data_IF_423117396289
#
_entry.id   IF_423117396289
#
_cell.length_a   1.000
_cell.length_b   1.000
_cell.length_c   1.000
_cell.angle_alpha   90.00
_cell.angle_beta   90.00
_cell.angle_gamma   90.00
#
_symmetry.space_group_name_H-M   'P 1'
#
loop_
_entity.id
_entity.type
_entity.pdbx_description
1 polymer ?
#
# COMPACT_ATOMS: atom_id res chain seq x y z
N UNK A 1 74.76 -12.23 -28.59
CA UNK A 1 74.30 -10.34 -28.76
C UNK A 1 73.10 -10.61 -29.87
N UNK A 2 72.05 -10.20 -29.45
CA UNK A 2 70.80 -8.87 -30.86
C UNK A 2 70.92 -10.51 -32.10
N UNK A 3 69.45 -10.26 -32.03
CA UNK A 3 68.41 -9.47 -32.21
C UNK A 3 67.03 -10.16 -32.18
N UNK A 4 65.96 -9.85 -31.46
CA UNK A 4 64.74 -9.41 -32.05
C UNK A 4 63.67 -9.65 -33.29
N UNK A 5 62.88 -9.57 -32.45
CA UNK A 5 61.46 -9.12 -33.39
C UNK A 5 60.20 -10.19 -33.70
N UNK A 6 59.08 -10.02 -32.95
CA UNK A 6 57.62 -10.11 -33.72
C UNK A 6 57.08 -10.94 -34.32
N UNK A 7 55.45 -11.14 -33.66
CA UNK A 7 54.40 -11.19 -34.50
C UNK A 7 53.67 -12.34 -34.87
N UNK A 8 52.11 -12.37 -34.20
CA UNK A 8 51.18 -12.66 -34.75
C UNK A 8 51.06 -14.19 -34.88
N UNK A 9 49.40 -14.52 -33.94
CA UNK A 9 48.28 -15.43 -34.92
C UNK A 9 48.62 -16.93 -35.16
N UNK A 10 47.67 -17.76 -34.34
CA UNK A 10 46.94 -18.10 -34.54
C UNK A 10 45.63 -19.47 -33.70
N UNK A 11 44.51 -19.20 -33.89
CA UNK A 11 43.52 -20.14 -33.60
C UNK A 11 43.45 -21.13 -33.83
N UNK A 12 43.20 -22.30 -32.76
CA UNK A 12 42.70 -23.54 -32.63
C UNK A 12 42.13 -24.08 -31.58
N UNK A 13 40.78 -24.39 -32.11
CA UNK A 13 39.61 -25.22 -31.27
C UNK A 13 40.23 -26.97 -31.42
N UNK A 14 40.21 -27.61 -30.18
CA UNK A 14 39.82 -29.09 -29.98
C UNK A 14 38.72 -29.05 -28.87
N UNK A 15 37.64 -30.06 -29.37
CA UNK A 15 36.85 -30.20 -28.23
C UNK A 15 37.51 -31.88 -27.93
N UNK A 16 36.71 -31.84 -26.78
CA UNK A 16 36.78 -33.80 -26.42
C UNK A 16 35.31 -34.00 -25.97
N UNK A 17 34.64 -35.23 -25.90
CA UNK A 17 33.64 -35.70 -25.78
C UNK A 17 33.85 -36.65 -24.41
N UNK A 18 32.94 -36.31 -23.51
CA UNK A 18 32.92 -37.95 -22.42
C UNK A 18 31.46 -38.23 -22.09
N UNK A 19 31.00 -39.18 -22.28
CA UNK A 19 30.04 -40.46 -22.53
C UNK A 19 28.99 -40.13 -21.14
N UNK A 20 27.80 -40.28 -20.70
CA UNK A 20 26.69 -40.51 -20.12
C UNK A 20 26.53 -42.25 -19.96
N UNK A 21 27.31 -42.91 -18.33
CA UNK A 21 26.41 -44.03 -17.76
C UNK A 21 26.54 -43.94 -16.35
N UNK A 22 26.20 -44.43 -15.53
CA UNK A 22 25.00 -44.64 -14.78
C UNK A 22 24.96 -44.59 -13.12
N UNK A 23 24.37 -43.95 -12.51
CA UNK A 23 23.76 -44.38 -11.10
C UNK A 23 22.59 -43.23 -10.33
N UNK A 24 21.52 -44.23 -10.11
CA UNK A 24 20.72 -43.16 -9.14
C UNK A 24 21.04 -42.87 -7.70
N UNK A 25 20.27 -41.25 -7.70
CA UNK A 25 20.28 -41.43 -6.38
C UNK A 25 20.00 -39.25 -6.20
N UNK A 26 18.46 -39.39 -5.56
CA UNK A 26 17.23 -38.59 -5.60
C UNK A 26 17.96 -37.13 -4.38
N UNK A 27 17.27 -35.79 -5.28
CA UNK A 27 16.70 -35.07 -5.15
C UNK A 27 18.10 -33.76 -4.91
N UNK A 28 18.14 -33.41 -5.47
CA UNK A 28 19.31 -31.80 -5.57
C UNK A 28 18.04 -30.57 -5.99
N UNK A 29 18.40 -29.49 -4.90
CA UNK A 29 18.31 -28.22 -4.69
C UNK A 29 19.49 -27.41 -5.79
N UNK A 30 18.28 -26.59 -6.61
CA UNK A 30 19.24 -25.10 -7.44
C UNK A 30 17.61 -24.32 -7.31
N UNK A 31 17.84 -23.07 -7.40
CA UNK A 31 18.21 -21.94 -7.58
C UNK A 31 17.95 -21.55 -9.07
N UNK A 32 16.93 -20.35 -8.51
CA UNK A 32 16.72 -19.36 -9.99
C UNK A 32 17.24 -18.15 -9.42
N UNK A 33 18.03 -17.46 -10.05
CA UNK A 33 18.27 -16.29 -10.03
C UNK A 33 17.69 -15.00 -9.16
N UNK A 34 17.88 -14.48 -8.01
CA UNK A 34 17.58 -12.75 -8.12
C UNK A 34 17.71 -11.44 -9.29
N UNK A 35 17.19 -11.10 -9.65
CA UNK A 35 17.25 -9.62 -10.14
C UNK A 35 16.70 -8.63 -10.26
N UNK A 36 17.43 -7.80 -9.32
CA UNK A 36 16.56 -6.06 -9.32
C UNK A 36 15.73 -5.87 -8.55
N UNK A 37 16.38 -5.61 -7.10
CA UNK A 37 15.87 -4.76 -5.76
C UNK A 37 16.35 -3.82 -6.46
N UNK A 38 15.81 -2.74 -6.79
CA UNK A 38 16.01 -0.53 -6.70
C UNK A 38 15.48 -0.70 -5.54
N UNK A 39 16.56 -0.51 -4.20
CA UNK A 39 16.58 0.17 -2.79
C UNK A 39 15.92 1.75 -3.11
N UNK A 40 14.88 1.78 -2.45
CA UNK A 40 14.76 3.82 -2.31
C UNK A 40 16.04 4.21 -1.43
N UNK A 41 16.33 5.22 -2.33
CA UNK A 41 17.65 5.82 -2.10
C UNK A 41 17.41 7.53 -1.07
N UNK A 42 18.26 7.48 -0.08
CA UNK A 42 17.58 8.73 0.88
C UNK A 42 18.60 9.79 -0.11
N UNK A 43 18.20 11.07 -0.11
CA UNK A 43 18.75 12.01 -0.33
C UNK A 43 18.13 12.95 0.02
N UNK A 44 18.48 14.25 1.23
CA UNK A 44 18.87 15.91 0.90
C UNK A 44 17.77 16.80 1.10
N UNK A 45 17.36 17.35 2.29
CA UNK A 45 17.28 18.23 1.96
C UNK A 45 16.30 19.73 1.41
N UNK A 46 14.86 20.30 1.45
CA UNK A 46 14.72 21.68 1.87
C UNK A 46 13.52 22.24 2.46
N UNK A 47 13.29 22.59 3.10
CA UNK A 47 12.49 23.33 3.88
C UNK A 47 11.02 23.92 3.67
N UNK A 48 10.10 23.13 4.54
CA UNK A 48 8.39 23.59 4.88
C UNK A 48 8.19 24.96 5.37
N UNK A 49 7.77 26.09 5.13
CA UNK A 49 6.85 27.24 5.44
C UNK A 49 5.18 26.68 5.81
N UNK A 50 5.20 27.45 6.59
CA UNK A 50 3.80 27.50 7.55
C UNK A 50 2.98 28.78 7.03
N UNK A 51 1.77 28.50 6.73
CA UNK A 51 0.39 29.00 6.89
C UNK A 51 -0.82 28.72 7.24
N UNK A 52 -1.93 29.08 7.62
CA UNK A 52 -3.00 28.39 8.73
C UNK A 52 -4.35 29.87 7.57
N UNK A 53 -5.37 29.17 8.31
CA UNK A 53 -6.94 29.19 8.16
C UNK A 53 -7.73 29.60 6.69
N UNK A 54 -8.66 29.28 6.51
CA UNK A 54 -10.00 29.26 7.56
C UNK A 54 -11.05 29.16 6.79
N UNK A 55 -12.42 28.96 7.35
CA UNK A 55 -13.98 29.13 7.48
C UNK A 55 -14.69 28.31 6.73
N UNK A 56 -14.77 27.59 7.32
CA UNK A 56 -16.31 26.96 6.72
C UNK A 56 -17.69 27.93 6.68
N UNK A 57 -18.93 27.27 6.41
CA UNK A 57 -19.89 26.12 5.66
C UNK A 57 -20.76 26.47 4.95
N UNK A 58 -21.02 25.73 4.03
CA UNK A 58 -22.27 25.46 3.70
C UNK A 58 -22.98 23.95 3.19
N UNK A 59 -23.69 23.63 4.71
CA UNK A 59 -24.60 22.32 4.38
C UNK A 59 -24.49 21.44 2.79
N UNK A 60 -24.84 20.83 2.31
CA UNK A 60 -25.38 19.80 1.88
C UNK A 60 -25.76 18.07 2.53
N UNK A 61 -27.02 17.83 2.97
CA UNK A 61 -27.72 16.76 2.93
C UNK A 61 -27.00 15.44 2.47
N UNK A 62 -27.03 15.03 3.87
CA UNK A 62 -26.29 13.30 3.92
C UNK A 62 -27.43 12.24 3.08
N UNK A 63 -26.46 11.96 2.34
CA UNK A 63 -27.17 10.54 1.18
C UNK A 63 -26.13 9.07 2.23
N UNK A 64 -26.27 8.47 3.08
CA UNK A 64 -25.63 7.49 3.30
C UNK A 64 -25.48 5.82 2.48
N UNK A 65 -24.90 6.04 2.15
CA UNK A 65 -24.65 4.26 1.18
C UNK A 65 -24.06 3.65 2.21
N UNK A 66 -24.71 3.54 3.41
CA UNK A 66 -24.07 2.70 4.18
C UNK A 66 -24.67 0.81 4.34
N UNK A 67 -25.55 0.90 3.29
CA UNK A 67 -26.93 -0.32 3.46
C UNK A 67 -26.71 -0.83 2.07
N UNK A 68 -26.15 -0.16 0.75
CA UNK A 68 -26.18 -1.16 -0.68
C UNK A 68 -25.38 -2.44 -0.47
N UNK A 69 -26.48 -3.40 -1.26
CA UNK A 69 -26.58 -4.65 -1.35
C UNK A 69 -24.64 -4.74 -2.02
N UNK A 70 -23.87 -4.40 -2.87
CA UNK A 70 -22.85 -4.15 -3.54
C UNK A 70 -21.18 -3.32 -2.49
N UNK A 71 -22.12 -2.65 -1.67
CA UNK A 71 -21.13 -2.68 -0.56
C UNK A 71 -20.81 -3.89 0.51
N UNK A 72 -22.15 -4.56 1.32
CA UNK A 72 -22.02 -5.85 1.46
C UNK A 72 -21.08 -6.77 0.92
N UNK A 73 -21.61 -6.97 -0.57
CA UNK A 73 -20.65 -8.06 -1.51
C UNK A 73 -18.81 -7.40 -1.31
N UNK A 74 -18.50 -6.08 -1.61
CA UNK A 74 -17.07 -5.97 -1.49
C UNK A 74 -16.91 -6.03 -0.13
N UNK A 75 -17.49 -5.73 0.85
CA UNK A 75 -17.20 -5.79 2.52
C UNK A 75 -16.34 -7.17 2.57
N UNK A 76 -17.09 -7.97 1.80
CA UNK A 76 -17.08 -9.86 2.33
C UNK A 76 -15.76 -10.08 1.23
N UNK A 77 -16.10 -9.81 0.01
CA UNK A 77 -14.90 -9.74 -0.45
C UNK A 77 -13.07 -9.97 -0.22
N UNK A 78 -13.39 -8.43 -0.10
CA UNK A 78 -12.57 -7.91 0.90
C UNK A 78 -11.51 -8.51 2.05
N UNK A 79 -12.78 -8.51 2.91
CA UNK A 79 -12.36 -9.62 4.24
C UNK A 79 -12.23 -11.17 4.31
N UNK A 80 -12.84 -11.71 2.80
CA UNK A 80 -12.35 -13.22 2.40
C UNK A 80 -10.74 -13.30 2.40
N UNK A 81 -10.72 -12.39 1.47
CA UNK A 81 -9.07 -12.01 0.43
C UNK A 81 -8.24 -11.63 1.65
N UNK A 82 -8.42 -11.14 2.75
CA UNK A 82 -7.01 -10.87 3.51
C UNK A 82 -7.61 -12.29 4.66
N UNK A 83 -8.28 -12.86 4.78
CA UNK A 83 -8.57 -13.76 5.28
C UNK A 83 -7.95 -15.11 4.87
N UNK A 84 -7.79 -15.09 3.93
CA UNK A 84 -7.37 -16.35 2.86
C UNK A 84 -6.01 -15.81 2.93
N UNK A 85 -5.73 -14.63 2.67
CA UNK A 85 -4.02 -14.27 2.62
C UNK A 85 -2.92 -14.55 3.86
N UNK A 86 -4.04 -14.24 4.89
CA UNK A 86 -3.62 -14.22 6.24
C UNK A 86 -3.46 -15.55 6.63
N UNK A 87 -4.19 -16.53 5.82
CA UNK A 87 -4.20 -18.54 6.61
C UNK A 87 -4.95 -18.77 7.34
N UNK A 88 -6.17 -17.48 7.38
CA UNK A 88 -7.13 -17.63 8.39
C UNK A 88 -8.83 -18.37 8.33
N UNK A 89 -8.51 -19.45 8.92
CA UNK A 89 -9.87 -19.87 8.29
C UNK A 89 -11.45 -19.34 8.46
N UNK A 90 -12.13 -19.25 7.28
CA UNK A 90 -13.20 -18.69 7.64
C UNK A 90 -14.53 -18.83 8.64
N UNK A 91 -13.90 -20.11 9.53
CA UNK A 91 -14.49 -20.42 10.36
C UNK A 91 -14.63 -20.21 12.10
N UNK A 92 -13.58 -19.02 11.87
CA UNK A 92 -12.42 -18.42 13.30
C UNK A 92 -13.38 -17.08 13.54
N UNK A 93 -14.12 -16.29 12.70
CA UNK A 93 -14.34 -15.44 12.91
C UNK A 93 -16.31 -15.35 13.15
N UNK A 94 -16.27 -14.85 14.33
CA UNK A 94 -17.79 -14.64 14.64
C UNK A 94 -18.58 -13.51 14.55
N UNK A 95 -17.98 -12.79 13.43
CA UNK A 95 -17.92 -11.21 13.23
C UNK A 95 -18.63 -11.34 11.78
N UNK A 96 -19.57 -10.87 11.15
CA UNK A 96 -19.94 -10.33 9.97
C UNK A 96 -20.11 -9.06 9.38
N UNK A 97 -19.65 -8.67 7.81
CA UNK A 97 -19.85 -7.45 7.00
C UNK A 97 -18.07 -6.62 7.63
N UNK A 98 -18.77 -5.56 8.20
CA UNK A 98 -17.22 -5.08 8.21
C UNK A 98 -16.30 -5.24 9.68
N UNK A 99 -17.39 -5.77 10.58
CA UNK A 99 -16.59 -6.49 11.51
C UNK A 99 -15.37 -7.42 11.68
N UNK A 100 -16.14 -8.25 10.31
CA UNK A 100 -14.42 -9.27 10.06
C UNK A 100 -13.55 -9.06 9.70
N UNK A 101 -13.78 -7.77 8.26
CA UNK A 101 -12.77 -7.01 8.21
C UNK A 101 -11.89 -6.97 9.12
N UNK A 102 -12.44 -6.14 10.38
CA UNK A 102 -11.61 -5.28 11.60
C UNK A 102 -11.05 -6.51 12.08
N UNK A 103 -11.77 -7.61 12.67
CA UNK A 103 -11.70 -9.12 13.24
C UNK A 103 -10.28 -9.26 12.62
N UNK A 104 -10.11 -9.61 11.16
CA UNK A 104 -8.97 -9.99 10.60
C UNK A 104 -7.84 -8.92 10.90
N UNK A 105 -7.82 -7.92 10.72
CA UNK A 105 -7.29 -6.85 10.50
C UNK A 105 -6.66 -6.62 11.99
N UNK A 106 -7.35 -6.47 13.10
CA UNK A 106 -6.58 -6.78 14.65
C UNK A 106 -6.13 -8.07 14.44
N UNK A 107 -6.38 -8.81 14.11
CA UNK A 107 -5.27 -10.25 14.37
C UNK A 107 -3.75 -10.54 13.19
N UNK A 108 -4.35 -9.81 12.41
CA UNK A 108 -2.92 -9.63 11.60
C UNK A 108 -1.96 -8.58 12.05
N UNK A 109 -2.65 -7.56 13.04
CA UNK A 109 -1.93 -6.75 13.25
C UNK A 109 -0.96 -7.39 14.65
N UNK A 110 -1.85 -7.98 15.80
CA UNK A 110 -1.62 -8.69 16.83
C UNK A 110 -0.64 -9.67 16.94
N UNK A 111 -0.49 -10.32 15.26
CA UNK A 111 0.24 -11.54 15.10
C UNK A 111 1.76 -11.20 14.35
N UNK A 112 1.58 -10.32 13.42
CA UNK A 112 2.69 -10.24 12.47
C UNK A 112 3.61 -8.78 13.02
N UNK A 113 4.56 -9.15 12.60
CA UNK A 113 5.81 -7.64 11.97
C UNK A 113 5.53 -6.70 10.90
N UNK A 114 6.00 -5.55 11.51
CA UNK A 114 5.09 -4.75 10.85
C UNK A 114 5.79 -4.68 8.87
N UNK A 115 6.92 -5.53 8.45
CA UNK A 115 7.24 -5.69 7.68
C UNK A 115 6.17 -6.93 6.85
N UNK A 116 5.92 -7.74 7.83
CA UNK A 116 4.72 -8.73 7.14
C UNK A 116 3.55 -8.08 7.32
N UNK A 117 2.73 -7.24 7.89
CA UNK A 117 1.92 -7.20 7.91
C UNK A 117 2.00 -5.67 6.39
N UNK A 118 2.64 -5.04 6.00
CA UNK A 118 2.95 -4.37 4.24
C UNK A 118 3.05 -5.18 3.74
N UNK A 119 3.58 -6.41 3.40
CA UNK A 119 3.57 -7.38 2.82
C UNK A 119 2.00 -8.35 2.30
N UNK A 120 1.25 -8.61 3.52
CA UNK A 120 0.57 -9.26 3.57
C UNK A 120 -0.59 -8.55 2.82
N UNK A 121 -0.90 -6.96 3.51
CA UNK A 121 -1.61 -6.30 3.00
C UNK A 121 -1.91 -6.14 1.29
N UNK A 122 -0.29 -6.03 0.97
CA UNK A 122 -0.34 -6.46 -0.47
C UNK A 122 -0.27 -7.15 -1.13
N UNK A 123 0.06 -8.30 -0.73
CA UNK A 123 -0.54 -9.23 -1.68
C UNK A 123 -2.34 -9.86 -1.42
N UNK A 124 -2.94 -9.31 -0.45
CA UNK A 124 -4.19 -9.03 -0.18
C UNK A 124 -5.13 -8.25 -1.50
N UNK A 125 -4.38 -6.76 -1.54
CA UNK A 125 -5.10 -5.61 -2.90
C UNK A 125 -4.37 -6.47 -4.04
N UNK A 126 -3.59 -7.07 -4.18
CA UNK A 126 -3.13 -7.42 -5.48
C UNK A 126 -4.13 -9.05 -6.06
N UNK A 127 -4.14 -9.50 -4.91
CA UNK A 127 -5.34 -10.66 -5.43
C UNK A 127 -7.03 -10.11 -5.52
N UNK A 128 -7.06 -8.35 -4.73
CA UNK A 128 -8.72 -8.42 -4.55
C UNK A 128 -9.01 -7.59 -6.47
N UNK A 129 -7.59 -7.55 -6.69
CA UNK A 129 -7.62 -6.39 -7.85
C UNK A 129 -7.08 -7.16 -9.35
N UNK A 130 -7.83 -7.62 -10.43
CA UNK A 130 -6.97 -8.45 -11.61
C UNK A 130 -5.69 -7.53 -12.53
N UNK A 131 -4.98 -7.99 -12.39
CA UNK A 131 -3.63 -6.96 -13.29
C UNK A 131 -4.14 -6.78 -13.91
N UNK A 132 -4.98 -7.23 -15.24
CA UNK A 132 -5.50 -6.85 -16.32
C UNK A 132 -6.19 -5.11 -15.98
N UNK A 133 -6.75 -5.47 -15.38
CA UNK A 133 -7.52 -4.27 -14.81
C UNK A 133 -6.54 -3.08 -14.27
N UNK A 134 -5.56 -3.25 -14.15
CA UNK A 134 -4.64 -2.27 -13.07
C UNK A 134 -3.95 -2.01 -14.14
N UNK A 135 -3.18 -3.10 -15.19
CA UNK A 135 -2.62 -2.50 -16.16
C UNK A 135 -3.56 -1.38 -17.27
N UNK A 136 -4.30 -1.77 -17.32
CA UNK A 136 -5.63 -0.99 -18.15
C UNK A 136 -6.15 0.29 -17.50
N UNK A 137 -6.12 0.13 -16.69
CA UNK A 137 -6.25 1.50 -15.87
C UNK A 137 -4.44 2.43 -16.37
N UNK A 138 -3.59 1.41 -15.53
CA UNK A 138 -2.31 2.73 -15.81
C UNK A 138 -2.28 3.14 -17.67
N UNK A 139 -2.73 2.12 -17.84
CA UNK A 139 -2.37 2.32 -19.90
C UNK A 139 -3.65 3.73 -20.08
N UNK A 140 -4.45 3.55 -19.57
CA UNK A 140 -5.65 4.52 -20.24
C UNK A 140 -5.97 5.75 -19.39
N UNK A 141 -5.19 6.16 -18.31
CA UNK A 141 -5.33 6.66 -17.20
C UNK A 141 -3.56 7.55 -17.09
N UNK A 142 -2.69 8.02 -17.88
CA UNK A 142 -1.62 8.67 -18.02
C UNK A 142 -1.35 9.47 -16.79
N UNK A 143 0.11 10.04 -15.93
CA UNK A 143 0.14 10.89 -15.38
C UNK A 143 -0.37 12.16 -15.72
N UNK A 144 -1.80 12.55 -15.13
CA UNK A 144 -2.01 14.18 -15.64
C UNK A 144 -3.15 14.50 -14.47
N UNK A 145 -3.60 15.86 -14.87
CA UNK A 145 -4.66 16.68 -14.17
C UNK A 145 -5.94 15.72 -13.80
N UNK A 146 -6.54 15.38 -15.26
CA UNK A 146 -7.41 14.63 -15.62
C UNK A 146 -7.32 13.36 -14.75
N UNK A 147 -6.37 12.15 -14.76
CA UNK A 147 -6.36 11.21 -13.89
C UNK A 147 -6.50 11.58 -12.47
N UNK A 148 -5.46 12.24 -11.97
CA UNK A 148 -5.88 12.51 -10.35
C UNK A 148 -7.18 12.80 -10.37
N UNK A 149 -7.66 14.03 -10.93
CA UNK A 149 -9.24 14.32 -10.87
C UNK A 149 -9.87 12.82 -10.65
N UNK A 150 -9.85 12.39 -11.80
CA UNK A 150 -10.69 10.83 -11.80
C UNK A 150 -10.27 9.68 -10.90
N UNK A 151 -8.83 9.64 -10.60
CA UNK A 151 -8.69 9.05 -9.12
C UNK A 151 -9.50 9.47 -7.80
N UNK A 152 -9.39 10.46 -7.41
CA UNK A 152 -10.31 11.32 -6.29
C UNK A 152 -11.81 11.49 -6.71
N UNK A 153 -12.73 11.33 -7.99
CA UNK A 153 -14.07 10.92 -7.78
C UNK A 153 -13.69 9.36 -7.43
N UNK A 154 -13.48 8.81 -8.41
CA UNK A 154 -13.56 6.97 -8.46
C UNK A 154 -13.46 6.89 -6.82
N UNK A 155 -12.58 7.49 -6.37
CA UNK A 155 -12.20 6.82 -4.59
C UNK A 155 -13.73 7.44 -3.89
N UNK A 156 -14.03 8.43 -4.29
CA UNK A 156 -15.42 8.98 -3.34
C UNK A 156 -16.70 8.31 -3.70
N UNK A 157 -16.45 7.35 -4.66
CA UNK A 157 -18.04 6.59 -5.18
C UNK A 157 -17.88 5.17 -5.03
N UNK A 158 -16.39 4.99 -5.07
CA UNK A 158 -16.08 3.47 -4.92
C UNK A 158 -15.34 2.61 -3.66
N UNK A 159 -15.01 3.44 -2.92
CA UNK A 159 -14.58 3.25 -1.95
C UNK A 159 -15.49 3.66 -0.54
N UNK A 160 -16.44 4.44 -1.11
CA UNK A 160 -17.48 4.81 0.42
C UNK A 160 -17.71 4.07 1.54
N UNK A 161 -18.12 2.61 1.22
CA UNK A 161 -18.27 1.38 1.94
C UNK A 161 -16.96 1.03 2.87
N UNK A 162 -15.81 1.54 2.45
CA UNK A 162 -14.54 0.91 3.00
C UNK A 162 -13.85 1.61 4.06
N UNK A 163 -14.00 3.25 3.57
CA UNK A 163 -13.30 4.33 4.36
C UNK A 163 -14.98 5.19 4.78
N UNK A 164 -15.64 5.59 4.27
CA UNK A 164 -16.62 6.22 5.07
C UNK A 164 -17.26 7.69 3.58
N UNK A 165 -18.44 8.47 4.26
CA UNK A 165 -18.56 9.41 3.75
C UNK A 165 -17.50 10.01 3.24
N UNK A 166 -17.50 10.76 1.93
CA UNK A 166 -15.82 11.59 1.86
C UNK A 166 -16.31 12.25 0.34
N UNK A 167 -15.69 13.41 0.51
CA UNK A 167 -15.57 14.62 -0.99
C UNK A 167 -14.72 14.93 -1.46
N UNK A 168 -14.46 15.21 -2.66
CA UNK A 168 -13.66 15.72 -3.79
C UNK A 168 -13.44 17.48 -2.98
N UNK A 169 -12.33 17.89 -2.93
CA UNK A 169 -11.80 19.25 -2.12
C UNK A 169 -10.32 19.76 -3.31
N UNK A 170 -10.17 20.59 -3.22
CA UNK A 170 -8.96 21.28 -4.38
C UNK A 170 -7.95 20.91 -3.15
N UNK A 171 -6.86 20.71 -3.89
CA UNK A 171 -5.46 20.97 -3.44
C UNK A 171 -4.38 21.76 -4.61
N UNK A 172 -3.61 22.15 -3.86
CA UNK A 172 -2.32 22.75 -4.71
C UNK A 172 -1.44 21.13 -5.53
N UNK A 173 -0.90 21.03 -6.26
CA UNK A 173 0.16 20.13 -6.90
C UNK A 173 0.61 20.79 -7.74
N UNK A 174 1.43 21.02 -8.00
CA UNK A 174 2.84 21.76 -8.56
C UNK A 174 2.20 23.16 -9.00
N UNK A 175 2.15 23.73 -8.11
CA UNK A 175 1.86 25.34 -8.63
C UNK A 175 0.61 25.49 -8.85
N UNK A 176 -0.90 24.29 -8.92
CA UNK A 176 -2.33 24.43 -9.48
C UNK A 176 -2.77 23.28 -9.00
N UNK A 177 -4.24 24.55 -8.89
CA UNK A 177 -5.20 24.23 -8.07
C UNK A 177 -5.96 22.74 -8.93
N UNK A 178 -6.31 21.87 -8.50
CA UNK A 178 -6.80 20.94 -8.98
C UNK A 178 -7.80 20.32 -7.60
N UNK A 179 -8.71 19.42 -8.35
CA UNK A 179 -9.89 18.65 -7.49
C UNK A 179 -9.38 16.90 -7.56
N UNK A 180 -8.08 17.01 -6.97
CA UNK A 180 -7.23 15.86 -6.66
C UNK A 180 -7.12 15.46 -5.14
N UNK A 181 -7.76 16.19 -4.27
CA UNK A 181 -7.41 15.81 -2.81
C UNK A 181 -8.87 14.64 -2.09
N UNK A 182 -9.51 14.03 -1.65
CA UNK A 182 -10.45 13.53 -0.91
C UNK A 182 -10.12 13.58 0.18
N UNK A 183 -11.17 13.88 1.32
CA UNK A 183 -11.26 14.25 2.52
C UNK A 183 -13.00 13.72 2.81
N UNK A 184 -12.34 12.46 3.65
CA UNK A 184 -12.76 11.51 4.58
C UNK A 184 -13.66 12.37 6.09
N UNK A 185 -14.68 12.53 6.31
CA UNK A 185 -14.72 13.47 6.93
C UNK A 185 -15.05 12.55 8.58
N UNK A 186 -14.79 11.06 8.16
CA UNK A 186 -14.72 9.92 9.80
C UNK A 186 -14.53 8.89 9.15
N UNK A 187 -13.57 8.51 8.94
CA UNK A 187 -12.76 7.36 8.65
C UNK A 187 -13.74 6.24 9.18
N UNK A 188 -14.05 5.35 8.59
CA UNK A 188 -14.88 4.23 9.14
C UNK A 188 -13.92 3.37 9.70
N UNK A 189 -12.74 2.50 8.85
CA UNK A 189 -11.51 1.83 9.47
C UNK A 189 -10.87 2.33 10.85
N UNK A 190 -10.62 3.99 10.53
CA UNK A 190 -9.55 4.01 11.86
C UNK A 190 -10.87 4.43 13.12
N UNK A 191 -12.20 4.51 13.19
CA UNK A 191 -12.89 4.90 13.82
C UNK A 191 -13.30 3.49 14.59
N UNK A 192 -13.17 2.29 14.02
CA UNK A 192 -13.56 0.66 14.11
C UNK A 192 -12.80 0.33 15.00
N UNK A 193 -11.51 0.60 14.40
CA UNK A 193 -9.84 0.00 14.73
C UNK A 193 -9.64 0.70 15.75
N UNK A 194 -10.13 1.73 15.96
CA UNK A 194 -9.84 3.08 16.86
C UNK A 194 -8.06 2.83 17.46
N UNK A 195 -7.15 2.47 16.49
CA UNK A 195 -6.22 2.24 16.68
C UNK A 195 -4.63 2.66 15.48
N UNK A 196 -4.13 3.35 15.57
CA UNK A 196 -2.96 4.69 14.71
C UNK A 196 -2.04 3.45 14.08
N UNK A 197 -1.47 2.29 14.99
CA UNK A 197 -0.71 1.74 14.09
C UNK A 197 -1.33 0.90 13.23
N UNK A 198 -2.46 0.65 13.50
CA UNK A 198 -3.70 -0.63 12.43
C UNK A 198 -4.11 0.52 11.32
N UNK A 199 -4.37 1.92 11.28
CA UNK A 199 -4.55 2.83 9.82
C UNK A 199 -2.84 2.97 9.51
N UNK A 200 -1.85 2.91 10.26
CA UNK A 200 -0.53 3.18 9.62
C UNK A 200 -0.50 2.20 8.47
N UNK A 201 -0.10 0.94 9.19
CA UNK A 201 0.06 -0.37 8.71
C UNK A 201 -0.64 -1.08 7.69
N UNK A 202 -1.60 -1.01 8.04
CA UNK A 202 -2.58 -1.64 7.30
C UNK A 202 -3.41 -0.92 6.14
N UNK A 203 -3.97 0.39 6.36
CA UNK A 203 -4.22 0.93 5.66
C UNK A 203 -3.54 1.76 4.99
N UNK A 204 -3.22 2.94 5.47
CA UNK A 204 -2.26 3.96 4.90
C UNK A 204 -0.63 3.71 4.03
N UNK A 205 0.36 2.40 4.10
CA UNK A 205 1.30 2.75 3.77
C UNK A 205 1.01 1.35 2.89
N UNK A 206 0.30 0.68 2.99
CA UNK A 206 0.29 -0.72 1.74
C UNK A 206 -0.54 0.03 0.47
N UNK A 207 -1.51 0.94 1.25
CA UNK A 207 -2.36 1.56 0.00
C UNK A 207 -1.52 2.78 -0.80
N UNK A 208 -0.95 3.44 -0.30
CA UNK A 208 -0.17 4.38 -1.02
C UNK A 208 1.40 3.42 -1.76
N UNK A 209 1.78 2.58 -1.90
CA UNK A 209 2.48 1.58 -2.00
C UNK A 209 1.61 0.64 -3.32
N UNK A 210 0.44 0.63 -2.88
CA UNK A 210 -0.17 -0.37 -4.30
C UNK A 210 -0.76 0.81 -5.09
N UNK A 211 -1.21 1.54 -4.67
CA UNK A 211 -1.69 3.12 -5.44
C UNK A 211 -0.88 3.44 -6.95
N UNK A 212 0.60 3.82 -6.37
CA UNK A 212 2.01 4.17 -6.94
C UNK A 212 2.59 2.96 -7.79
N UNK A 213 2.48 1.91 -7.50
CA UNK A 213 3.19 0.69 -7.59
C UNK A 213 2.00 0.26 -9.10
N UNK A 214 0.64 -0.02 -8.72
CA UNK A 214 -0.29 -0.97 -9.75
C UNK A 214 -1.05 0.24 -10.14
N UNK A 215 -0.98 1.16 -9.89
CA UNK A 215 -2.12 2.32 -10.96
C UNK A 215 -1.09 3.01 -11.50
N UNK A 216 -0.07 3.50 -11.07
CA UNK A 216 1.10 4.31 -11.81
C UNK A 216 0.34 5.67 -10.78
N UNK A 217 0.04 6.01 -9.74
CA UNK A 217 -1.07 7.27 -8.90
C UNK A 217 -0.07 7.36 -8.04
N UNK A 218 0.82 8.35 -7.49
CA UNK A 218 1.40 8.39 -6.03
C UNK A 218 0.25 9.43 -5.49
N UNK A 219 0.61 9.36 -4.06
CA UNK A 219 -0.89 9.48 -3.25
C UNK A 219 0.17 9.65 -1.79
N UNK A 220 -0.24 10.63 -1.04
CA UNK A 220 -0.17 10.88 -0.11
C UNK A 220 -1.30 11.00 1.10
N UNK A 221 -1.39 10.29 1.89
CA UNK A 221 -2.81 9.77 2.66
C UNK A 221 -2.76 10.55 4.07
N UNK A 222 -2.84 11.38 4.62
CA UNK A 222 -2.81 12.47 5.72
C UNK A 222 -4.35 12.19 7.47
N UNK A 223 -3.89 11.02 7.35
CA UNK A 223 -4.89 10.52 8.86
C UNK A 223 -4.79 11.75 9.88
N UNK A 224 -6.35 11.99 10.43
CA UNK A 224 -6.43 13.02 11.30
C UNK A 224 -6.84 12.39 12.17
N UNK A 225 -6.16 11.84 13.48
CA UNK A 225 -6.53 10.60 14.92
C UNK A 225 -7.33 11.57 15.64
N UNK A 226 -7.56 13.05 16.07
CA UNK A 226 -8.48 13.70 16.62
C UNK A 226 -9.78 13.68 16.51
N UNK A 227 -9.92 13.83 14.83
CA UNK A 227 -11.28 13.89 14.72
C UNK A 227 -11.55 12.61 14.01
N UNK A 228 -10.67 11.73 13.89
CA UNK A 228 -10.97 10.27 12.86
C UNK A 228 -10.99 11.25 11.27
N UNK A 229 -10.70 12.00 10.89
CA UNK A 229 -10.71 12.22 9.22
C UNK A 229 -9.28 11.97 8.69
N UNK A 230 -9.88 11.77 7.53
CA UNK A 230 -8.60 11.44 6.36
C UNK A 230 -8.45 12.25 5.28
N UNK A 231 -7.51 12.72 5.09
CA UNK A 231 -7.25 13.58 3.19
C UNK A 231 -6.06 12.38 2.53
N UNK A 232 -6.71 12.15 1.45
CA UNK A 232 -5.84 11.56 0.36
C UNK A 232 -5.63 12.37 -0.90
N UNK A 233 -4.35 12.98 -1.15
CA UNK A 233 -3.79 13.85 -1.77
C UNK A 233 -3.14 12.94 -3.16
N UNK A 234 -4.09 13.00 -4.15
CA UNK A 234 -3.84 12.33 -5.61
C UNK A 234 -2.88 13.62 -6.07
N UNK A 235 -1.36 12.68 -6.53
CA UNK A 235 -0.22 13.48 -7.39
C UNK A 235 0.49 13.60 -6.21
N UNK A 236 0.73 13.69 -4.97
CA UNK A 236 1.97 13.89 -4.23
C UNK A 236 2.53 12.39 -4.13
N UNK A 237 3.84 12.69 -3.96
CA UNK A 237 4.56 11.77 -3.48
C UNK A 237 4.30 11.96 -1.52
N UNK A 238 4.12 10.51 -1.24
CA UNK A 238 4.56 10.39 0.06
C UNK A 238 5.59 10.45 0.78
N UNK A 239 6.11 11.40 2.10
CA UNK A 239 7.35 11.18 2.68
C UNK A 239 7.86 9.79 3.17
N UNK A 240 8.70 9.67 3.08
CA UNK A 240 9.26 8.44 3.85
C UNK A 240 8.99 7.80 4.71
N UNK A 241 8.97 6.29 4.81
CA UNK A 241 8.17 5.85 6.28
C UNK A 241 8.85 6.36 7.44
N UNK A 242 10.09 6.66 7.69
CA UNK A 242 10.81 7.00 8.50
C UNK A 242 10.22 8.37 9.23
N UNK A 243 9.88 9.25 7.84
CA UNK A 243 10.18 10.74 8.18
C UNK A 243 8.27 11.13 8.03
N UNK A 244 7.44 10.22 8.13
CA UNK A 244 6.09 10.60 8.10
C UNK A 244 5.75 10.82 9.37
N UNK A 245 5.06 11.66 9.41
CA UNK A 245 4.29 12.58 10.24
C UNK A 245 3.39 11.27 11.27
N UNK A 246 3.08 10.68 10.96
CA UNK A 246 2.31 9.38 11.82
C UNK A 246 2.80 8.57 12.64
N UNK A 247 4.60 8.57 12.24
CA UNK A 247 5.28 7.58 13.31
C UNK A 247 5.83 8.43 14.36
N UNK A 248 5.38 9.99 14.45
CA UNK A 248 5.31 10.25 15.83
C UNK A 248 4.56 10.37 16.44
N UNK A 249 2.98 9.66 16.38
CA UNK A 249 1.59 9.89 16.82
C UNK A 249 1.87 9.12 18.35
N UNK A 250 1.30 9.43 18.58
CA UNK A 250 1.38 8.04 20.24
C UNK A 250 -0.13 7.48 19.86
N UNK A 251 -0.10 6.50 20.66
CA UNK A 251 -1.55 5.12 20.63
C UNK A 251 -2.39 5.48 21.06
N UNK A 252 -4.13 5.71 20.47
CA UNK A 252 -4.88 5.81 21.42
C UNK A 252 -4.58 5.59 22.73
N UNK A 253 -5.59 6.47 23.75
CA UNK A 253 -5.67 5.94 24.60
C UNK A 253 -6.41 4.84 25.55
N UNK A 254 -7.27 4.60 24.41
CA UNK A 254 -8.33 3.10 23.96
C UNK A 254 -7.99 1.93 23.15
N UNK A 255 -6.36 1.82 23.17
CA UNK A 255 -6.05 1.24 22.02
C UNK A 255 -6.23 -0.34 22.22
N UNK A 256 -7.05 -1.10 22.08
CA UNK A 256 -7.66 -2.54 22.54
C UNK A 256 -6.44 -3.34 22.45
N UNK A 257 -5.29 -3.00 21.82
CA UNK A 257 -4.29 -3.71 22.14
C UNK A 257 -3.05 -3.00 22.53
N UNK A 258 -2.56 -3.26 23.95
CA UNK A 258 -1.83 -2.50 24.71
C UNK A 258 -0.39 -3.17 24.26
N UNK A 259 -0.58 -4.68 23.62
CA UNK A 259 0.85 -5.29 23.70
C UNK A 259 1.78 -4.85 22.27
N UNK A 260 1.17 -3.50 21.30
CA UNK A 260 1.89 -3.31 19.91
C UNK A 260 2.59 -2.36 19.79
N UNK A 261 3.05 -1.81 20.91
CA UNK A 261 4.21 -1.08 21.27
C UNK A 261 5.57 -1.22 22.32
N UNK A 262 5.22 -2.37 23.39
CA UNK A 262 6.21 -2.18 23.90
C UNK A 262 7.89 -3.57 24.05
N UNK A 263 7.43 -3.99 23.35
CA UNK A 263 8.53 -5.44 22.92
C UNK A 263 8.76 -5.46 21.27
N UNK A 264 9.79 -4.85 20.76
CA UNK A 264 10.49 -4.61 19.44
C UNK A 264 11.19 -3.71 19.40
N UNK A 265 11.62 -2.71 20.27
CA UNK A 265 13.38 -2.19 19.86
C UNK A 265 14.32 -2.55 20.77
N UNK A 266 14.64 -3.78 20.72
CA UNK A 266 15.77 -4.76 21.30
C UNK A 266 16.20 -5.94 20.19
N UNK A 267 16.16 -5.86 19.03
CA UNK A 267 17.20 -6.94 18.85
C UNK A 267 17.63 -6.80 17.07
#
# INVERSE_FOLDING_TARGET
>A
MMNTKLSLSQTKIIGFTIRLNDTRTRYGRSTISATLSSKPAYSGELKVVKETSGTEPLKKKNVSNEDNFLSKIAINYLSKTLQDTAGMSSSSSKSTGYDSLVDTATRVAGNLDIKQQHELVLVALDRAFPAVILSLIKMLLPPSKLSREMFALFTTVFFAWLVGPSEVRETEVNGKKEKSMVFIKKCRFLEQTNCVGMCTHLCKIPSQIFIKNSLGMPIYMMPDFDDLSCKMMFGQEPPEIKDDPVMKQPCFQFCKNENVSANKITS
#
